data_IF_549147210249
#
_entry.id   IF_549147210249
#
_cell.length_a   1.000
_cell.length_b   1.000
_cell.length_c   1.000
_cell.angle_alpha   90.00
_cell.angle_beta   90.00
_cell.angle_gamma   90.00
#
_symmetry.space_group_name_H-M   'P 1'
#
loop_
_entity.id
_entity.type
_entity.pdbx_description
1 polymer ?
#
# COMPACT_ATOMS: atom_id res chain seq x y z
N UNK A 1 -45.69 -42.58 50.45
CA UNK A 1 -45.73 -41.21 50.28
C UNK A 1 -45.36 -40.12 51.63
N UNK A 2 -44.80 -40.03 51.51
CA UNK A 2 -44.36 -38.31 51.22
C UNK A 2 -42.61 -38.07 51.26
N UNK A 3 -42.59 -38.37 49.93
CA UNK A 3 -41.22 -38.56 49.60
C UNK A 3 -41.27 -36.76 48.49
N UNK A 4 -41.44 -35.56 49.25
CA UNK A 4 -41.35 -34.76 48.45
C UNK A 4 -41.83 -33.56 49.42
N UNK A 5 -40.37 -33.49 50.91
CA UNK A 5 -40.60 -32.31 51.44
C UNK A 5 -39.17 -32.19 51.99
N UNK A 6 -38.46 -32.89 52.16
CA UNK A 6 -36.91 -32.89 53.25
C UNK A 6 -35.95 -32.10 52.24
N UNK A 7 -36.13 -32.26 50.82
CA UNK A 7 -35.26 -31.16 50.01
C UNK A 7 -34.98 -29.80 49.88
N UNK A 8 -35.93 -29.07 50.62
CA UNK A 8 -36.09 -27.52 50.44
C UNK A 8 -35.87 -27.21 51.84
N UNK A 9 -35.31 -27.68 53.05
CA UNK A 9 -34.90 -27.54 54.10
C UNK A 9 -32.92 -27.70 54.47
N UNK A 10 -32.34 -28.45 53.98
CA UNK A 10 -31.13 -28.84 53.81
C UNK A 10 -29.79 -27.80 52.29
N UNK A 11 -31.07 -26.75 51.85
CA UNK A 11 -30.15 -26.56 51.10
C UNK A 11 -29.91 -24.49 51.48
N UNK A 12 -30.75 -24.33 52.35
CA UNK A 12 -30.79 -23.00 52.86
C UNK A 12 -30.00 -22.59 53.95
N UNK A 13 -29.52 -24.07 54.99
CA UNK A 13 -28.05 -23.52 56.01
C UNK A 13 -26.77 -23.74 55.91
N UNK A 14 -26.50 -23.65 54.72
CA UNK A 14 -24.63 -24.07 54.13
C UNK A 14 -24.14 -22.88 53.38
N UNK A 15 -25.06 -21.62 53.56
CA UNK A 15 -24.08 -20.79 52.98
C UNK A 15 -24.58 -19.08 53.69
N UNK A 16 -23.84 -19.45 55.74
CA UNK A 16 -23.69 -18.45 56.14
C UNK A 16 -22.06 -18.52 57.11
N UNK A 17 -21.35 -19.25 55.81
CA UNK A 17 -19.94 -18.90 56.25
C UNK A 17 -19.38 -17.03 55.45
N UNK A 18 -18.76 -16.30 56.35
CA UNK A 18 -17.98 -14.95 56.53
C UNK A 18 -17.20 -15.41 55.86
N UNK A 19 -17.19 -14.55 54.23
CA UNK A 19 -16.09 -14.96 53.60
C UNK A 19 -15.52 -14.00 53.69
N UNK A 20 -13.94 -13.93 54.62
CA UNK A 20 -12.90 -13.10 54.71
C UNK A 20 -12.60 -12.44 52.98
N UNK A 21 -12.76 -10.70 53.18
CA UNK A 21 -12.38 -10.15 52.11
C UNK A 21 -10.96 -10.29 51.97
N UNK A 22 -10.44 -11.49 51.59
CA UNK A 22 -9.00 -11.05 50.74
C UNK A 22 -9.13 -10.23 49.67
N UNK A 23 -8.51 -9.23 49.91
CA UNK A 23 -8.48 -8.45 48.49
C UNK A 23 -7.70 -9.19 47.32
N UNK A 24 -8.94 -8.94 46.74
CA UNK A 24 -9.09 -9.92 45.51
C UNK A 24 -7.84 -9.00 44.61
N UNK A 25 -6.81 -9.32 44.91
CA UNK A 25 -5.27 -8.84 43.86
C UNK A 25 -6.23 -8.53 42.28
N UNK A 26 -7.11 -7.52 42.41
CA UNK A 26 -7.20 -7.25 40.75
C UNK A 26 -5.71 -6.78 39.61
N UNK A 27 -5.50 -7.78 39.31
CA UNK A 27 -4.27 -7.60 38.01
C UNK A 27 -5.34 -6.96 36.83
N UNK A 28 -4.86 -5.33 37.42
CA UNK A 28 -5.54 -4.45 36.28
C UNK A 28 -4.44 -4.61 35.35
N UNK A 29 -5.23 -5.57 34.16
CA UNK A 29 -4.59 -5.91 33.21
C UNK A 29 -4.94 -4.17 32.62
N UNK A 30 -4.31 -3.51 32.54
CA UNK A 30 -4.01 -2.37 31.49
C UNK A 30 -4.14 -3.06 30.04
N UNK A 31 -5.06 -3.21 29.44
CA UNK A 31 -5.52 -2.91 27.95
C UNK A 31 -4.00 -1.91 27.62
N UNK A 32 -2.86 -1.99 27.08
CA UNK A 32 -2.41 -0.71 26.37
C UNK A 32 -3.26 -0.10 25.30
N UNK A 33 -4.15 0.19 25.77
CA UNK A 33 -4.60 1.06 24.85
C UNK A 33 -4.54 1.57 23.64
N UNK A 34 -3.21 1.80 23.34
CA UNK A 34 -2.05 1.99 22.13
C UNK A 34 -1.06 0.71 22.32
N UNK A 35 -1.48 -0.40 21.55
CA UNK A 35 -0.21 -1.33 20.89
C UNK A 35 0.98 0.13 20.40
N UNK A 36 1.68 0.28 20.92
CA UNK A 36 2.80 0.63 20.83
C UNK A 36 3.62 -0.07 18.95
N UNK A 37 3.27 0.40 17.83
CA UNK A 37 3.43 0.06 16.37
C UNK A 37 4.97 -0.41 16.88
N UNK A 38 5.38 -1.70 16.87
CA UNK A 38 6.95 -1.93 16.70
C UNK A 38 7.41 -1.18 15.60
N UNK A 39 8.31 -0.37 15.53
CA UNK A 39 9.10 0.28 14.51
C UNK A 39 9.67 -0.74 13.42
N UNK A 40 10.12 -2.12 14.01
CA UNK A 40 10.39 -2.95 13.76
C UNK A 40 9.09 -3.90 12.74
N UNK A 41 8.86 -4.23 11.96
CA UNK A 41 7.74 -4.79 11.06
C UNK A 41 8.01 -5.92 11.01
N UNK A 42 7.22 -6.86 11.35
CA UNK A 42 7.60 -8.55 11.41
C UNK A 42 7.91 -8.86 10.03
N UNK A 43 8.69 -9.75 9.77
CA UNK A 43 9.22 -10.25 8.74
C UNK A 43 7.80 -10.30 7.80
N UNK A 44 7.74 -9.90 6.69
CA UNK A 44 6.83 -10.03 5.63
C UNK A 44 6.94 -11.74 5.49
N UNK A 45 5.39 -11.97 5.25
CA UNK A 45 5.39 -13.87 4.80
C UNK A 45 5.71 -14.22 3.70
N UNK A 46 5.69 -13.47 2.47
CA UNK A 46 6.11 -13.46 1.22
C UNK A 46 7.77 -13.25 1.38
N UNK A 47 8.66 -13.56 1.64
CA UNK A 47 10.17 -13.65 1.85
C UNK A 47 10.72 -14.30 1.06
N UNK A 48 11.77 -14.14 0.30
CA UNK A 48 12.77 -14.57 -0.34
C UNK A 48 13.39 -16.08 0.06
N UNK A 49 13.69 -17.01 -0.33
CA UNK A 49 14.22 -18.13 0.34
C UNK A 49 15.53 -17.97 0.79
N UNK A 50 15.78 -17.92 2.25
CA UNK A 50 17.23 -17.74 2.76
C UNK A 50 17.96 -19.19 2.42
N UNK A 51 19.05 -18.60 1.32
CA UNK A 51 19.81 -20.03 0.86
C UNK A 51 21.27 -19.46 0.13
N UNK A 52 22.13 -20.65 0.68
CA UNK A 52 23.50 -20.13 -0.04
C UNK A 52 23.15 -20.29 -1.53
N UNK A 53 23.69 -19.84 -2.37
CA UNK A 53 23.58 -19.99 -3.89
C UNK A 53 25.21 -20.45 -4.21
N UNK A 54 25.25 -21.97 -4.67
CA UNK A 54 26.22 -21.72 -5.66
C UNK A 54 26.33 -21.62 -6.96
N UNK A 55 27.31 -21.44 -8.05
CA UNK A 55 26.92 -21.73 -9.47
C UNK A 55 26.75 -22.89 -9.54
N UNK A 56 25.50 -23.50 -9.73
CA UNK A 56 24.85 -24.20 -10.36
C UNK A 56 25.22 -24.72 -12.02
N UNK A 57 26.77 -25.13 -11.86
CA UNK A 57 27.37 -25.39 -14.08
C UNK A 57 26.30 -25.70 -14.82
N UNK A 58 25.13 -25.04 -14.90
CA UNK A 58 24.35 -25.35 -16.16
C UNK A 58 24.76 -25.25 -17.33
N UNK A 59 24.55 -26.55 -18.18
CA UNK A 59 24.58 -26.31 -19.67
C UNK A 59 23.21 -25.49 -20.09
N UNK A 60 23.80 -24.82 -21.37
CA UNK A 60 22.89 -23.54 -22.30
C UNK A 60 21.36 -24.95 -22.35
N UNK A 61 21.40 -26.10 -22.24
CA UNK A 61 20.53 -26.70 -23.25
C UNK A 61 19.52 -27.19 -22.07
N UNK A 62 19.90 -27.09 -20.90
CA UNK A 62 19.29 -27.20 -19.18
C UNK A 62 18.74 -26.29 -19.06
N UNK A 63 19.51 -25.00 -19.17
CA UNK A 63 18.77 -23.66 -19.10
C UNK A 63 17.39 -23.40 -19.61
N UNK A 64 17.79 -23.58 -20.95
CA UNK A 64 16.77 -23.37 -21.81
C UNK A 64 15.02 -24.68 -21.71
N UNK A 65 15.62 -25.72 -21.54
CA UNK A 65 14.36 -26.76 -20.47
C UNK A 65 13.97 -26.05 -19.34
N UNK A 66 14.57 -25.84 -18.27
CA UNK A 66 14.22 -24.99 -17.05
C UNK A 66 13.46 -23.64 -17.68
N UNK A 67 13.66 -22.89 -18.22
CA UNK A 67 12.90 -21.90 -19.04
C UNK A 67 11.10 -22.31 -19.32
N UNK A 68 11.38 -23.41 -20.32
CA UNK A 68 10.40 -24.03 -20.76
C UNK A 68 9.39 -24.91 -19.84
N UNK A 69 9.99 -25.27 -19.13
CA UNK A 69 8.98 -26.21 -17.50
C UNK A 69 8.52 -24.96 -17.22
N UNK A 70 9.25 -23.99 -16.44
CA UNK A 70 8.56 -22.57 -15.88
C UNK A 70 7.49 -22.17 -16.73
N UNK A 71 7.58 -21.64 -18.09
CA UNK A 71 6.69 -21.07 -18.57
C UNK A 71 5.41 -22.27 -18.67
N UNK A 72 5.69 -23.67 -18.78
CA UNK A 72 4.30 -24.38 -18.99
C UNK A 72 3.86 -24.43 -17.64
N UNK A 73 4.44 -24.19 -16.52
CA UNK A 73 3.54 -24.39 -15.21
C UNK A 73 3.19 -22.94 -14.66
N UNK A 74 3.31 -21.31 -15.37
CA UNK A 74 2.94 -20.70 -15.07
C UNK A 74 2.17 -19.67 -16.81
N UNK A 75 1.19 -21.10 -17.12
CA UNK A 75 0.51 -20.45 -18.16
C UNK A 75 -0.94 -19.76 -17.41
N UNK A 76 -1.24 -18.26 -18.31
CA UNK A 76 -2.29 -17.94 -17.95
C UNK A 76 -3.87 -18.76 -18.23
N UNK A 77 -4.54 -18.56 -17.34
CA UNK A 77 -5.91 -19.35 -17.80
C UNK A 77 -6.94 -18.46 -18.46
N UNK A 78 -6.07 -16.91 -18.47
CA UNK A 78 -6.92 -16.36 -19.53
C UNK A 78 -6.48 -16.53 -20.41
N UNK A 79 -5.50 -16.97 -21.26
CA UNK A 79 -4.93 -17.40 -22.72
C UNK A 79 -6.04 -18.35 -23.39
N UNK A 80 -6.85 -18.85 -22.07
CA UNK A 80 -7.63 -20.37 -22.69
C UNK A 80 -9.15 -19.52 -22.49
N UNK A 81 -9.67 -18.99 -21.45
CA UNK A 81 -10.96 -18.35 -21.80
C UNK A 81 -10.70 -16.59 -21.53
N UNK A 82 -11.34 -15.75 -22.55
CA UNK A 82 -11.15 -14.36 -22.59
C UNK A 82 -11.75 -13.90 -21.55
N UNK A 83 -11.50 -12.52 -20.72
CA UNK A 83 -12.00 -12.22 -19.76
C UNK A 83 -13.60 -11.96 -19.86
N UNK A 84 -14.43 -12.15 -19.06
CA UNK A 84 -15.66 -11.13 -19.05
C UNK A 84 -15.40 -10.07 -19.50
N UNK A 85 -16.77 -9.70 -20.04
CA UNK A 85 -16.24 -8.21 -20.87
C UNK A 85 -16.28 -7.18 -19.76
N UNK A 86 -15.54 -5.86 -19.76
CA UNK A 86 -15.61 -5.04 -18.70
C UNK A 86 -17.43 -4.58 -18.40
N UNK A 87 -17.55 -4.30 -17.05
CA UNK A 87 -18.75 -4.22 -16.35
C UNK A 87 -18.47 -2.44 -16.82
N UNK A 88 -19.70 -2.03 -17.33
CA UNK A 88 -20.45 -0.57 -17.42
C UNK A 88 -20.24 0.39 -16.35
N UNK A 89 -19.61 1.33 -16.31
CA UNK A 89 -19.26 2.43 -15.03
C UNK A 89 -20.31 2.81 -14.83
N UNK A 90 -20.30 2.84 -13.19
CA UNK A 90 -21.19 2.72 -12.23
C UNK A 90 -20.57 4.37 -11.71
N UNK A 91 -20.97 5.26 -11.27
CA UNK A 91 -20.69 6.49 -10.15
C UNK A 91 -20.65 5.78 -9.30
N UNK A 92 -19.28 6.33 -8.53
CA UNK A 92 -18.64 5.84 -7.07
C UNK A 92 -18.22 4.68 -7.07
N UNK A 93 -18.37 3.99 -7.67
CA UNK A 93 -17.46 2.57 -8.02
C UNK A 93 -15.48 2.85 -7.97
N UNK A 94 -14.97 1.97 -6.99
CA UNK A 94 -14.00 2.24 -6.82
C UNK A 94 -13.04 0.78 -7.60
N UNK A 95 -12.17 1.40 -8.88
CA UNK A 95 -11.56 0.18 -9.84
C UNK A 95 -9.82 0.23 -9.04
N UNK A 96 -9.50 -0.94 -9.21
CA UNK A 96 -7.83 -1.04 -9.08
C UNK A 96 -7.04 -0.51 -8.94
N UNK A 97 -6.12 -0.07 -8.71
CA UNK A 97 -4.87 0.62 -8.63
C UNK A 97 -4.11 -0.26 -9.64
N UNK A 98 -2.57 0.48 -9.64
CA UNK A 98 -1.38 0.28 -9.72
C UNK A 98 0.10 0.21 -9.07
N UNK A 99 0.86 -1.12 -9.14
CA UNK A 99 2.32 -0.87 -8.38
C UNK A 99 3.06 -0.46 -9.39
N UNK A 100 4.17 0.62 -9.09
CA UNK A 100 5.24 1.40 -9.81
C UNK A 100 6.25 1.23 -9.45
N UNK A 101 7.10 1.65 -10.13
CA UNK A 101 8.05 2.06 -9.20
C UNK A 101 8.41 3.39 -9.56
N UNK A 102 9.17 4.15 -8.63
CA UNK A 102 9.63 5.29 -8.91
C UNK A 102 11.39 5.41 -9.35
N UNK A 103 11.54 6.14 -11.00
CA UNK A 103 12.63 6.08 -11.62
C UNK A 103 12.48 7.68 -11.24
N UNK A 104 12.71 8.46 -12.00
CA UNK A 104 13.16 9.76 -12.36
C UNK A 104 12.28 11.30 -11.12
N UNK A 105 13.05 12.06 -11.18
CA UNK A 105 11.85 13.75 -11.41
C UNK A 105 12.84 14.43 -12.73
N UNK A 106 11.54 14.31 -13.80
CA UNK A 106 11.76 15.37 -15.07
C UNK A 106 10.99 16.77 -15.18
N UNK A 107 11.95 17.79 -15.73
CA UNK A 107 11.29 18.83 -15.51
C UNK A 107 10.20 19.02 -16.87
N UNK A 108 8.94 19.73 -17.27
CA UNK A 108 8.59 19.27 -17.96
C UNK A 108 8.05 21.32 -17.63
N UNK A 109 7.22 21.78 -19.59
CA UNK A 109 6.99 22.47 -19.39
C UNK A 109 5.51 22.22 -20.11
N UNK A 110 4.49 23.50 -19.63
CA UNK A 110 3.12 23.82 -19.77
C UNK A 110 2.85 24.63 -21.24
N UNK A 111 2.40 24.86 -22.40
CA UNK A 111 1.40 25.33 -23.19
C UNK A 111 1.69 26.76 -22.55
N UNK A 112 1.46 27.25 -21.56
CA UNK A 112 1.18 28.32 -20.85
C UNK A 112 3.14 28.91 -20.60
N UNK A 113 4.08 28.25 -20.88
CA UNK A 113 5.51 28.34 -20.48
C UNK A 113 5.42 28.35 -18.81
N UNK A 114 5.20 27.37 -17.88
CA UNK A 114 4.93 27.29 -16.58
C UNK A 114 5.56 26.29 -16.56
N UNK A 115 6.80 26.24 -15.61
CA UNK A 115 7.34 25.27 -15.67
C UNK A 115 7.14 24.34 -14.57
N UNK A 116 7.18 23.22 -14.93
CA UNK A 116 6.14 21.90 -13.80
C UNK A 116 7.46 20.67 -13.60
N UNK A 117 7.59 20.40 -12.13
CA UNK A 117 8.04 19.20 -12.13
C UNK A 117 7.61 17.93 -12.02
N UNK A 118 7.34 16.72 -12.64
CA UNK A 118 6.69 15.72 -13.16
C UNK A 118 7.67 14.08 -12.47
N UNK A 119 7.12 13.27 -11.77
CA UNK A 119 8.20 12.26 -11.58
C UNK A 119 7.68 11.28 -12.22
N UNK A 120 8.22 10.13 -12.55
CA UNK A 120 8.27 9.50 -13.68
C UNK A 120 7.86 7.66 -12.78
N UNK A 121 6.76 7.38 -12.97
CA UNK A 121 6.47 5.94 -12.14
C UNK A 121 6.54 4.98 -13.64
N UNK A 122 7.12 4.11 -12.97
CA UNK A 122 7.50 2.58 -14.16
C UNK A 122 6.25 1.61 -13.97
N UNK A 123 5.37 1.34 -14.36
CA UNK A 123 4.66 0.12 -14.03
C UNK A 123 5.14 -1.19 -14.63
N UNK A 124 5.66 -1.91 -14.07
CA UNK A 124 7.21 -3.26 -14.44
C UNK A 124 5.69 -4.39 -13.90
N UNK A 125 5.34 -5.11 -15.00
CA UNK A 125 4.68 -6.64 -14.99
C UNK A 125 3.69 -6.60 -13.95
N UNK A 126 2.54 -5.76 -13.69
CA UNK A 126 1.45 -5.57 -12.88
C UNK A 126 0.31 -6.58 -13.12
N UNK A 127 0.39 -7.75 -12.40
CA UNK A 127 -1.00 -8.89 -12.43
C UNK A 127 -1.98 -9.36 -12.16
N UNK A 128 -3.23 -9.29 -12.15
CA UNK A 128 -3.98 -9.59 -10.57
C UNK A 128 -3.90 -11.09 -10.36
N UNK A 129 -3.34 -11.43 -9.20
CA UNK A 129 -3.08 -12.57 -8.57
C UNK A 129 -4.55 -13.41 -7.82
N UNK A 130 -5.02 -12.49 -7.43
CA UNK A 130 -6.24 -13.29 -6.76
C UNK A 130 -7.69 -12.21 -5.98
N UNK A 131 -8.72 -12.76 -5.99
CA UNK A 131 -9.74 -11.83 -5.44
C UNK A 131 -10.31 -12.50 -4.41
N UNK A 132 -10.20 -11.35 -3.06
CA UNK A 132 -10.63 -11.45 -2.04
C UNK A 132 -11.97 -10.65 -1.75
N UNK A 133 -13.14 -11.54 -1.47
CA UNK A 133 -14.33 -11.00 -1.10
C UNK A 133 -14.99 -10.51 -0.04
N UNK A 134 -15.64 -9.39 -0.05
CA UNK A 134 -16.12 -8.15 1.35
C UNK A 134 -15.87 -8.66 2.70
N UNK A 135 -16.53 -10.12 2.60
CA UNK A 135 -17.00 -10.98 4.04
C UNK A 135 -15.23 -10.98 4.64
N UNK A 136 -14.69 -11.84 3.69
CA UNK A 136 -13.65 -11.97 4.22
C UNK A 136 -12.42 -11.18 4.44
N UNK A 137 -12.64 -9.69 3.44
CA UNK A 137 -12.00 -7.89 4.32
C UNK A 137 -12.31 -8.15 5.45
N UNK A 138 -13.25 -7.85 5.54
CA UNK A 138 -14.64 -7.28 6.67
C UNK A 138 -13.79 -7.80 7.99
N UNK A 139 -13.71 -8.98 8.08
CA UNK A 139 -13.26 -10.08 9.33
C UNK A 139 -12.06 -9.72 9.75
N UNK A 140 -10.82 -9.31 8.86
CA UNK A 140 -9.93 -9.29 9.33
C UNK A 140 -8.71 -7.67 9.33
N UNK A 141 -9.87 -6.70 9.23
CA UNK A 141 -9.77 -5.51 9.31
C UNK A 141 -10.14 -4.89 10.60
N UNK A 142 -9.39 -4.42 11.60
CA UNK A 142 -9.89 -3.73 12.85
C UNK A 142 -10.50 -2.57 12.72
N UNK A 143 -11.43 -2.33 11.44
CA UNK A 143 -12.24 -1.41 11.14
C UNK A 143 -13.20 -1.04 12.03
N UNK A 144 -13.33 -0.27 13.40
CA UNK A 144 -14.36 0.45 14.23
C UNK A 144 -15.51 -0.52 13.92
N UNK A 145 -16.12 -1.21 14.39
CA UNK A 145 -17.44 -1.36 14.29
C UNK A 145 -18.43 -0.72 14.37
N UNK A 146 -18.07 0.78 14.90
CA UNK A 146 -19.31 1.75 14.97
C UNK A 146 -19.33 2.53 13.18
N UNK A 147 -18.74 1.91 12.36
CA UNK A 147 -19.11 2.58 10.75
C UNK A 147 -19.37 1.82 9.85
N UNK A 148 -19.72 -0.18 10.26
CA UNK A 148 -19.93 -0.66 9.50
C UNK A 148 -21.21 -1.09 8.83
N UNK A 149 -22.36 0.04 9.08
CA UNK A 149 -23.65 -0.22 8.49
C UNK A 149 -23.77 1.25 7.06
N UNK A 150 -23.01 2.08 7.06
CA UNK A 150 -23.17 3.04 6.38
C UNK A 150 -22.59 3.24 4.47
N UNK A 151 -21.10 2.55 5.09
CA UNK A 151 -20.26 2.20 3.70
C UNK A 151 -20.69 0.99 2.73
N UNK A 152 -20.79 0.89 1.65
CA UNK A 152 -21.00 0.10 0.29
C UNK A 152 -19.46 -1.03 0.79
N UNK A 153 -19.94 -2.19 0.27
CA UNK A 153 -19.34 -3.60 1.13
C UNK A 153 -17.98 -3.44 -0.53
N UNK A 154 -16.81 -3.49 0.05
CA UNK A 154 -15.56 -3.34 -0.19
C UNK A 154 -15.21 -4.74 -0.24
N UNK A 155 -14.59 -4.79 -1.75
CA UNK A 155 -13.41 -6.43 -2.08
C UNK A 155 -12.02 -6.32 -1.80
N UNK A 156 -11.31 -6.93 -1.81
CA UNK A 156 -9.47 -6.57 -2.08
C UNK A 156 -9.24 -7.52 -3.39
N UNK A 157 -8.52 -6.61 -4.06
CA UNK A 157 -8.03 -7.22 -5.09
C UNK A 157 -6.80 -7.27 -4.76
N UNK A 158 -6.11 -8.31 -5.68
CA UNK A 158 -4.47 -8.89 -5.04
C UNK A 158 -3.80 -8.57 -6.14
N UNK A 159 -2.65 -7.38 -6.62
CA UNK A 159 -2.00 -7.51 -7.46
C UNK A 159 -0.37 -7.44 -7.19
N UNK A 160 0.28 -8.28 -8.03
CA UNK A 160 1.74 -8.71 -7.70
C UNK A 160 2.21 -7.41 -9.05
N UNK A 161 3.34 -7.40 -8.95
CA UNK A 161 4.43 -6.71 -9.66
C UNK A 161 5.66 -7.13 -9.52
N UNK A 162 6.81 -6.39 -10.86
CA UNK A 162 7.53 -7.26 -10.92
C UNK A 162 7.70 -8.80 -10.97
N UNK A 163 7.66 -9.28 -11.89
CA UNK A 163 7.79 -10.79 -12.09
C UNK A 163 9.22 -11.28 -12.22
N UNK A 164 9.74 -12.40 -11.22
CA UNK A 164 10.67 -13.08 -10.96
C UNK A 164 10.78 -14.34 -10.55
N UNK A 165 12.31 -14.77 -10.94
CA UNK A 165 12.33 -16.39 -10.99
C UNK A 165 11.75 -17.36 -9.97
N UNK A 166 10.60 -18.25 -10.03
CA UNK A 166 10.22 -19.20 -8.90
C UNK A 166 11.11 -19.61 -7.89
N UNK A 167 12.50 -20.32 -8.22
CA UNK A 167 12.92 -20.64 -7.51
C UNK A 167 14.02 -19.69 -6.45
N UNK A 168 13.35 -18.36 -6.53
CA UNK A 168 14.01 -17.02 -5.74
C UNK A 168 12.83 -17.04 -4.55
N UNK A 169 12.03 -17.66 -4.35
CA UNK A 169 10.57 -17.91 -3.53
C UNK A 169 10.44 -18.98 -2.42
N UNK A 170 9.57 -18.99 -1.48
CA UNK A 170 9.17 -20.03 -0.94
C UNK A 170 8.36 -21.13 -1.62
N UNK A 171 8.26 -22.03 -1.80
CA UNK A 171 7.19 -23.06 -2.46
C UNK A 171 5.93 -22.66 -1.77
N UNK A 172 5.16 -22.36 -0.89
CA UNK A 172 4.43 -21.89 -0.12
C UNK A 172 3.71 -20.24 -1.15
N UNK A 173 4.76 -19.47 -1.15
CA UNK A 173 4.56 -18.31 -1.91
C UNK A 173 4.43 -18.03 -3.58
N UNK A 174 5.21 -19.55 -3.94
CA UNK A 174 5.21 -19.65 -5.60
C UNK A 174 3.61 -20.32 -5.81
N UNK A 175 3.10 -21.17 -4.65
CA UNK A 175 2.21 -21.56 -5.15
C UNK A 175 0.47 -21.06 -4.85
N UNK A 176 1.17 -19.67 -4.28
CA UNK A 176 -0.28 -18.80 -4.46
C UNK A 176 -0.84 -18.34 -6.25
N UNK A 177 0.11 -18.16 -6.85
CA UNK A 177 0.24 -17.73 -8.50
C UNK A 177 -0.27 -18.50 -9.23
N UNK A 178 -0.26 -19.65 -8.73
CA UNK A 178 -0.64 -20.63 -9.60
C UNK A 178 -1.67 -20.63 -10.54
N UNK A 179 -3.10 -20.83 -9.37
CA UNK A 179 -4.60 -20.46 -9.87
C UNK A 179 -4.50 -19.06 -11.22
N UNK A 180 -3.71 -18.68 -10.88
CA UNK A 180 -3.34 -17.09 -12.23
C UNK A 180 -2.86 -17.38 -13.11
N UNK A 181 -1.93 -18.21 -12.89
CA UNK A 181 -0.79 -18.46 -13.66
C UNK A 181 -0.04 -18.12 -14.70
N UNK A 182 0.68 -17.10 -13.28
CA UNK A 182 1.53 -16.16 -12.85
C UNK A 182 2.68 -16.36 -12.49
N UNK A 183 4.08 -16.39 -13.21
CA UNK A 183 5.34 -16.52 -11.95
C UNK A 183 4.75 -15.31 -11.12
N UNK A 184 5.53 -15.93 -9.72
CA UNK A 184 5.88 -14.87 -9.04
C UNK A 184 6.74 -13.69 -8.69
N UNK A 185 5.81 -12.85 -7.94
CA UNK A 185 6.17 -11.87 -8.55
C UNK A 185 6.67 -11.17 -7.03
N UNK A 186 7.77 -10.17 -7.34
CA UNK A 186 8.37 -9.54 -6.08
C UNK A 186 7.44 -8.40 -5.12
N UNK A 187 6.87 -7.47 -5.39
CA UNK A 187 6.05 -6.95 -4.79
C UNK A 187 4.33 -7.36 -4.74
N UNK A 188 3.85 -7.94 -3.80
CA UNK A 188 2.31 -8.34 -3.76
C UNK A 188 1.50 -7.43 -2.46
N UNK A 189 0.34 -6.73 -3.27
CA UNK A 189 0.00 -5.77 -2.62
C UNK A 189 -1.37 -5.69 -3.41
N UNK A 190 -3.03 -5.44 -1.91
CA UNK A 190 -3.97 -5.42 -2.69
C UNK A 190 -4.20 -4.38 -2.43
N UNK A 191 -5.28 -4.03 -3.07
CA UNK A 191 -6.10 -2.54 -3.64
C UNK A 191 -7.71 -2.98 -2.65
N UNK A 192 -8.12 -1.78 -1.80
CA UNK A 192 -9.46 -2.06 -2.38
C UNK A 192 -10.17 -1.47 -3.17
N UNK A 193 -11.51 -2.51 -3.64
CA UNK A 193 -12.48 -2.19 -4.90
C UNK A 193 -13.41 -2.56 -4.02
N UNK A 194 -14.35 -2.13 -5.50
CA UNK A 194 -15.74 -2.30 -5.40
C UNK A 194 -15.85 -3.92 -6.03
N UNK A 195 -16.77 -4.71 -5.24
CA UNK A 195 -17.10 -5.93 -5.90
C UNK A 195 -17.49 -6.06 -7.24
N UNK A 196 -18.18 -4.85 -7.75
CA UNK A 196 -18.33 -4.34 -9.50
C UNK A 196 -16.96 -4.71 -10.48
N UNK A 197 -16.16 -4.00 -9.56
CA UNK A 197 -15.00 -3.30 -10.59
C UNK A 197 -13.89 -4.65 -9.92
N UNK A 198 -14.09 -6.07 -9.97
CA UNK A 198 -13.45 -7.21 -9.80
C UNK A 198 -13.19 -7.63 -11.29
N UNK A 199 -11.51 -7.82 -11.24
CA UNK A 199 -11.17 -8.61 -12.21
C UNK A 199 -10.61 -9.86 -12.16
N UNK A 200 -10.34 -10.82 -13.59
CA UNK A 200 -10.14 -11.84 -13.15
C UNK A 200 -8.80 -12.19 -12.85
N UNK A 201 -8.26 -12.99 -12.33
CA UNK A 201 -7.08 -13.28 -11.88
C UNK A 201 -6.10 -13.88 -13.20
N UNK A 202 -5.14 -13.57 -13.39
CA UNK A 202 -3.93 -13.28 -14.56
C UNK A 202 -3.98 -12.22 -15.39
N UNK A 203 -5.21 -11.01 -15.03
CA UNK A 203 -5.62 -9.47 -15.71
C UNK A 203 -4.30 -9.43 -15.87
N UNK A 204 -3.50 -8.46 -16.77
CA UNK A 204 -2.13 -8.18 -16.68
C UNK A 204 -2.79 -6.61 -16.88
N UNK A 205 -2.25 -6.13 -16.16
CA UNK A 205 -2.70 -4.06 -15.89
C UNK A 205 -1.57 -3.47 -16.33
N UNK A 206 -1.66 -2.51 -17.23
CA UNK A 206 -0.42 -1.49 -17.90
C UNK A 206 -0.91 -0.49 -17.48
N UNK A 207 0.46 0.90 -18.06
CA UNK A 207 0.08 2.02 -17.47
C UNK A 207 -1.19 2.91 -18.04
N UNK A 208 -1.94 2.29 -19.19
CA UNK A 208 -3.14 2.53 -20.28
C UNK A 208 -4.36 2.12 -19.21
N UNK A 209 -4.29 1.88 -17.74
CA UNK A 209 -5.29 1.45 -17.26
C UNK A 209 -5.81 2.92 -16.84
N UNK A 210 -4.70 4.01 -16.63
CA UNK A 210 -5.22 5.38 -15.96
C UNK A 210 -5.17 6.34 -17.47
N UNK A 211 -5.63 7.27 -17.57
CA UNK A 211 -5.87 8.35 -18.13
C UNK A 211 -4.90 9.75 -18.12
N UNK A 212 -4.98 9.86 -19.43
CA UNK A 212 -4.54 11.63 -18.85
C UNK A 212 -5.44 12.82 -18.88
N UNK A 213 -4.66 13.38 -17.71
CA UNK A 213 -5.87 14.34 -16.97
C UNK A 213 -6.33 13.82 -15.38
N UNK A 214 -5.84 12.50 -15.09
CA UNK A 214 -6.94 11.82 -14.12
C UNK A 214 -6.30 12.15 -13.25
N UNK A 215 -6.82 12.21 -11.63
CA UNK A 215 -6.16 12.58 -10.50
C UNK A 215 -5.68 11.64 -9.41
N UNK A 216 -4.57 11.01 -9.32
CA UNK A 216 -4.05 9.91 -8.34
C UNK A 216 -3.41 10.23 -7.23
N UNK A 217 -3.89 9.34 -6.36
CA UNK A 217 -3.44 9.15 -5.10
C UNK A 217 -2.28 8.54 -4.75
N UNK A 218 -1.10 8.37 -4.42
CA UNK A 218 0.52 8.12 -4.31
C UNK A 218 0.59 7.44 -2.98
N UNK A 219 0.86 6.46 -2.67
CA UNK A 219 1.07 5.53 -1.40
C UNK A 219 2.55 4.73 -1.82
N UNK A 220 3.31 5.26 -0.93
CA UNK A 220 4.58 4.84 -0.71
C UNK A 220 5.24 4.55 0.73
N UNK A 221 6.51 3.86 0.37
CA UNK A 221 7.42 3.84 2.27
C UNK A 221 8.29 5.30 1.90
N UNK A 222 8.05 6.37 2.96
CA UNK A 222 9.18 7.52 2.89
C UNK A 222 10.51 7.07 3.15
N UNK A 223 11.51 7.52 2.29
CA UNK A 223 12.93 7.80 2.18
C UNK A 223 13.25 7.87 4.02
N UNK A 224 14.07 6.35 4.49
CA UNK A 224 14.42 6.37 5.86
C UNK A 224 15.50 7.25 6.15
N UNK A 225 15.79 8.02 7.48
CA UNK A 225 16.75 8.91 7.84
C UNK A 225 17.04 8.18 8.80
N UNK A 226 16.88 7.04 9.62
CA UNK A 226 17.37 6.73 10.87
C UNK A 226 17.06 7.14 12.44
N UNK A 227 17.53 7.34 13.52
CA UNK A 227 17.60 8.42 14.63
C UNK A 227 17.43 9.77 14.24
N UNK A 228 16.39 10.45 14.23
CA UNK A 228 17.00 11.96 14.15
C UNK A 228 16.39 12.76 15.47
N UNK A 229 17.72 13.35 15.51
CA UNK A 229 17.36 14.60 16.68
C UNK A 229 15.74 15.57 16.46
N UNK A 230 15.59 16.18 17.59
CA UNK A 230 13.89 17.31 17.38
C UNK A 230 14.31 18.27 16.19
N UNK A 231 14.99 18.92 16.35
CA UNK A 231 14.92 19.58 15.26
C UNK A 231 15.14 19.14 13.62
N UNK A 232 15.57 18.64 13.13
CA UNK A 232 15.16 17.95 11.96
C UNK A 232 14.03 16.39 12.01
N UNK A 233 13.25 16.13 13.05
CA UNK A 233 12.50 15.37 13.05
C UNK A 233 11.04 16.35 13.41
N UNK A 234 11.25 17.06 13.87
CA UNK A 234 9.55 17.74 14.28
C UNK A 234 10.00 19.42 13.81
N UNK A 235 10.97 19.58 13.31
CA UNK A 235 11.28 20.94 13.34
C UNK A 235 11.47 22.52 14.50
N UNK A 236 12.13 21.60 16.00
CA UNK A 236 12.32 22.70 16.85
C UNK A 236 13.42 23.38 16.30
N UNK A 237 12.88 25.11 16.84
CA UNK A 237 13.50 26.28 16.44
C UNK A 237 15.15 25.62 17.30
N UNK A 238 15.50 24.89 18.45
CA UNK A 238 16.52 24.79 19.36
C UNK A 238 16.80 25.72 20.31
N UNK A 239 18.10 26.06 20.05
CA UNK A 239 18.62 27.31 21.48
C UNK A 239 19.74 28.58 20.76
N UNK A 240 19.72 29.05 20.77
CA UNK A 240 20.73 30.50 20.47
C UNK A 240 22.03 29.90 20.46
N UNK A 241 23.05 29.93 19.00
CA UNK A 241 24.40 29.56 19.55
C UNK A 241 25.34 30.68 20.29
N UNK A 242 24.75 31.53 20.51
CA UNK A 242 26.03 32.67 21.35
C UNK A 242 25.28 32.99 22.63
N UNK A 243 25.25 34.23 23.31
CA UNK A 243 24.88 34.38 24.64
C UNK A 243 24.76 33.16 25.93
N UNK A 244 25.82 32.58 26.06
CA UNK A 244 25.59 31.85 26.96
C UNK A 244 25.34 30.12 26.88
N UNK A 245 24.62 29.61 25.90
CA UNK A 245 24.33 28.79 25.81
C UNK A 245 25.11 27.92 25.84
N UNK A 246 25.47 26.89 27.07
CA UNK A 246 26.26 25.95 27.24
C UNK A 246 25.65 24.53 26.54
N UNK A 247 26.32 24.14 25.78
CA UNK A 247 25.47 22.20 25.64
C UNK A 247 24.35 21.96 25.25
N UNK A 248 23.15 23.07 24.98
CA UNK A 248 21.93 23.21 24.53
C UNK A 248 21.59 23.37 23.36
N UNK A 249 22.17 23.39 22.35
CA UNK A 249 21.81 24.44 20.83
C UNK A 249 20.77 23.43 19.83
N UNK A 250 21.00 21.99 20.33
CA UNK A 250 19.66 21.21 19.37
C UNK A 250 19.10 20.27 20.69
N UNK A 251 18.84 20.60 21.46
CA UNK A 251 17.87 19.99 22.83
C UNK A 251 16.48 20.81 22.56
N UNK A 252 15.42 19.15 23.07
CA UNK A 252 14.54 19.40 22.89
C UNK A 252 13.43 20.96 23.94
N UNK A 253 14.30 21.15 24.80
CA UNK A 253 13.62 22.54 25.64
C UNK A 253 13.26 21.45 26.50
N UNK A 254 12.20 22.10 27.59
CA UNK A 254 10.99 21.72 28.53
C UNK A 254 10.21 20.29 27.69
N UNK A 255 9.95 19.44 28.31
CA UNK A 255 9.10 18.26 28.33
C UNK A 255 7.81 18.24 28.96
N UNK A 256 8.03 18.99 30.34
CA UNK A 256 7.10 18.47 31.51
C UNK A 256 5.70 19.26 31.27
N UNK A 257 4.51 18.61 31.95
CA UNK A 257 3.43 19.43 31.89
C UNK A 257 2.99 20.42 33.32
N UNK A 258 3.89 20.90 33.53
CA UNK A 258 3.32 21.58 35.03
C UNK A 258 3.18 20.52 36.05
N UNK A 259 3.50 20.95 37.12
CA UNK A 259 3.39 20.24 39.01
C UNK A 259 2.02 19.59 38.88
N UNK A 260 0.84 20.01 38.27
CA UNK A 260 -0.20 18.94 38.45
C UNK A 260 -0.03 17.55 37.73
N UNK A 261 0.86 17.84 37.01
CA UNK A 261 1.06 15.63 36.00
C UNK A 261 2.44 15.33 36.18
N UNK A 262 2.77 14.88 36.96
CA UNK A 262 3.83 13.98 36.62
C UNK A 262 4.34 13.34 36.13
N UNK A 263 3.62 13.29 34.65
CA UNK A 263 4.08 12.24 33.49
C UNK A 263 4.23 13.20 32.57
N UNK A 264 4.99 12.92 31.65
CA UNK A 264 4.95 12.74 30.12
C UNK A 264 3.61 12.84 29.39
N UNK A 265 3.08 13.51 28.32
CA UNK A 265 1.73 12.94 27.60
C UNK A 265 2.42 11.78 26.88
N UNK A 266 1.59 11.09 26.12
CA UNK A 266 1.48 9.68 25.30
C UNK A 266 1.67 10.56 23.75
N UNK A 267 2.61 10.51 23.03
CA UNK A 267 2.46 10.95 21.85
C UNK A 267 3.02 12.41 21.98
N UNK A 268 4.11 13.14 22.93
CA UNK A 268 5.02 14.08 23.06
C UNK A 268 5.85 14.06 21.93
N UNK A 269 6.48 15.20 21.27
CA UNK A 269 7.40 14.91 20.39
C UNK A 269 8.71 14.77 20.89
N UNK A 270 9.22 13.83 20.48
CA UNK A 270 11.02 13.39 20.91
C UNK A 270 11.65 13.08 19.57
N UNK A 271 13.07 12.69 20.02
CA UNK A 271 13.95 12.19 19.21
C UNK A 271 13.15 11.22 18.99
N UNK A 272 13.96 10.50 17.79
CA UNK A 272 13.70 8.80 17.25
C UNK A 272 13.27 8.71 15.84
N UNK A 273 13.22 7.68 15.36
CA UNK A 273 13.58 7.24 14.07
C UNK A 273 12.17 8.13 13.10
N UNK A 274 13.17 8.85 11.85
CA UNK A 274 12.11 9.41 10.78
C UNK A 274 12.47 8.92 9.83
N UNK A 275 11.23 8.80 8.89
CA UNK A 275 11.15 8.20 7.90
C UNK A 275 10.97 6.47 7.42
N UNK A 276 10.89 5.95 6.61
CA UNK A 276 10.58 4.67 6.85
C UNK A 276 9.03 4.19 6.65
N UNK A 277 8.27 5.20 6.42
CA UNK A 277 6.65 5.19 7.08
C UNK A 277 6.14 4.81 5.82
N UNK A 278 4.62 4.29 5.69
CA UNK A 278 3.78 4.39 4.35
C UNK A 278 3.40 5.99 4.14
N UNK A 279 3.43 6.87 3.54
CA UNK A 279 2.63 7.98 3.56
C UNK A 279 1.91 8.07 2.10
N UNK A 280 0.75 8.49 2.25
CA UNK A 280 -0.27 8.66 1.09
C UNK A 280 0.04 10.36 0.51
N UNK A 281 0.34 10.91 -0.58
CA UNK A 281 0.57 11.92 -1.67
C UNK A 281 -0.90 12.04 -2.56
N UNK A 282 -1.68 13.02 -1.92
CA UNK A 282 -2.92 12.43 -2.99
C UNK A 282 -3.47 14.10 -3.81
N UNK A 283 -4.03 13.36 -4.81
CA UNK A 283 -4.77 14.51 -5.54
C UNK A 283 -3.34 14.87 -7.13
N UNK A 284 -2.51 14.32 -7.01
CA UNK A 284 -1.38 14.29 -8.58
C UNK A 284 -2.25 14.29 -9.71
N UNK A 285 -1.76 14.76 -10.43
CA UNK A 285 -2.34 14.55 -12.15
C UNK A 285 -1.71 14.18 -12.71
N UNK A 286 -2.31 13.77 -13.98
CA UNK A 286 -0.93 13.17 -14.77
C UNK A 286 -1.16 13.65 -15.93
N UNK A 287 -0.10 13.75 -16.45
CA UNK A 287 0.49 14.90 -17.50
C UNK A 287 0.90 13.84 -18.93
N UNK A 288 1.29 12.64 -18.81
CA UNK A 288 1.67 12.44 -19.77
C UNK A 288 1.54 10.46 -19.65
N UNK A 289 1.37 9.96 -20.55
CA UNK A 289 1.67 8.15 -20.19
C UNK A 289 2.46 7.79 -21.27
N UNK A 290 3.18 7.27 -21.16
CA UNK A 290 4.08 6.51 -22.50
C UNK A 290 3.64 4.71 -22.35
N UNK A 291 3.33 4.58 -23.72
CA UNK A 291 2.39 2.88 -23.62
C UNK A 291 3.50 1.99 -23.76
N UNK A 292 4.67 2.27 -24.76
CA UNK A 292 5.42 1.29 -25.00
C UNK A 292 6.02 1.04 -23.75
N UNK A 293 6.34 1.67 -22.68
CA UNK A 293 7.47 1.30 -21.64
C UNK A 293 6.58 1.52 -20.26
N UNK A 294 5.50 1.27 -20.34
CA UNK A 294 4.51 2.06 -19.45
C UNK A 294 4.96 2.28 -18.03
N UNK A 295 4.75 3.90 -18.57
CA UNK A 295 5.68 4.51 -17.93
C UNK A 295 4.18 5.71 -17.59
N UNK A 296 4.18 6.24 -16.16
CA UNK A 296 3.18 7.67 -15.88
C UNK A 296 3.74 8.77 -15.47
N UNK A 297 3.67 9.63 -16.06
CA UNK A 297 4.31 10.92 -15.39
C UNK A 297 3.12 11.68 -14.42
N UNK A 298 3.54 11.67 -13.67
CA UNK A 298 2.32 12.31 -12.49
C UNK A 298 3.08 13.84 -12.38
N UNK A 299 2.13 14.67 -11.66
CA UNK A 299 2.46 16.43 -11.30
C UNK A 299 3.14 16.14 -9.85
N UNK A 300 4.19 17.18 -10.24
CA UNK A 300 5.10 16.52 -8.68
C UNK A 300 6.66 16.06 -8.37
N UNK A 301 7.41 16.55 -7.49
CA UNK A 301 8.66 15.99 -6.84
C UNK A 301 8.16 15.18 -5.95
N UNK A 302 7.42 15.10 -5.40
CA UNK A 302 7.52 14.56 -3.97
C UNK A 302 6.49 13.46 -4.01
N UNK A 303 6.72 12.93 -4.88
CA UNK A 303 6.40 11.71 -4.62
C UNK A 303 7.19 10.63 -3.51
N UNK A 304 6.94 9.83 -2.25
CA UNK A 304 7.52 9.40 -1.67
C UNK A 304 7.86 8.32 -1.65
N UNK A 305 9.42 7.96 -1.14
CA UNK A 305 10.25 6.83 -1.42
C UNK A 305 11.60 7.27 -2.45
N UNK A 306 12.58 6.13 -2.03
CA UNK A 306 13.55 6.53 -2.70
C UNK A 306 13.97 5.91 -4.40
N UNK A 307 14.86 6.45 -5.09
CA UNK A 307 14.97 6.36 -6.28
C UNK A 307 14.81 4.43 -6.12
N UNK A 308 13.89 3.59 -7.67
CA UNK A 308 13.19 2.67 -7.67
C UNK A 308 12.66 1.73 -6.37
N UNK A 309 12.06 2.78 -5.91
CA UNK A 309 11.23 2.03 -4.82
C UNK A 309 9.98 1.94 -5.53
N UNK A 310 9.32 0.94 -4.45
CA UNK A 310 8.05 0.80 -5.24
C UNK A 310 6.28 1.23 -4.43
N UNK A 311 6.05 1.84 -5.43
CA UNK A 311 5.10 3.35 -5.08
C UNK A 311 3.54 2.27 -5.33
N UNK A 312 2.52 2.65 -4.90
CA UNK A 312 0.81 2.18 -5.16
C UNK A 312 0.32 3.53 -5.96
N UNK A 313 -0.10 3.30 -6.67
CA UNK A 313 -1.09 4.01 -7.54
C UNK A 313 -2.30 3.99 -7.43
N UNK A 314 -3.52 4.47 -6.93
CA UNK A 314 -4.76 4.20 -7.06
C UNK A 314 -5.50 5.83 -7.52
N UNK A 315 -6.89 5.63 -7.44
CA UNK A 315 -7.79 7.11 -7.84
C UNK A 315 -7.90 7.75 -6.77
N UNK A 316 -8.00 8.97 -6.86
CA UNK A 316 -7.84 9.87 -5.94
C UNK A 316 -8.97 9.80 -5.04
N UNK A 317 -8.72 9.95 -3.28
CA UNK A 317 -9.90 10.23 -2.54
C UNK A 317 -10.89 11.65 -2.69
N UNK A 318 -10.60 12.37 -3.30
CA UNK A 318 -10.73 13.66 -3.12
C UNK A 318 -12.00 14.20 -3.61
N UNK A 319 -13.01 14.29 -3.23
CA UNK A 319 -13.87 14.68 -3.77
C UNK A 319 -14.72 15.40 -4.87
N UNK A 320 -13.58 16.69 -4.89
CA UNK A 320 -13.86 17.46 -6.34
C UNK A 320 -12.40 17.33 -7.24
N UNK A 321 -12.03 15.73 -7.22
CA UNK A 321 -11.20 15.52 -8.29
C UNK A 321 -11.31 13.99 -8.61
N UNK A 322 -12.45 13.49 -8.22
CA UNK A 322 -12.93 12.50 -8.94
C UNK A 322 -12.75 12.18 -10.18
N UNK A 323 -12.71 11.29 -10.56
CA UNK A 323 -13.04 10.66 -12.25
C UNK A 323 -14.60 10.79 -12.50
N UNK A 324 -15.36 11.05 -13.53
CA UNK A 324 -15.97 11.07 -13.95
C UNK A 324 -16.33 10.40 -15.27
N UNK A 325 -15.50 9.42 -15.75
CA UNK A 325 -15.66 8.77 -16.70
C UNK A 325 -15.54 7.14 -16.61
N UNK A 326 -15.77 6.45 -17.50
CA UNK A 326 -15.69 4.79 -17.36
C UNK A 326 -14.56 4.40 -17.11
N UNK A 327 -13.94 3.70 -16.44
CA UNK A 327 -12.48 3.13 -16.24
C UNK A 327 -12.68 1.86 -16.92
N UNK A 328 -11.80 2.34 -18.52
CA UNK A 328 -11.27 0.83 -19.46
C UNK A 328 -10.58 0.33 -18.45
N UNK A 329 -10.29 -0.49 -18.14
CA UNK A 329 -9.27 -1.92 -18.62
C UNK A 329 -9.34 -2.09 -19.84
N UNK A 330 -7.70 -1.35 -20.65
CA UNK A 330 -7.43 -1.84 -22.07
C UNK A 330 -6.87 -3.43 -21.84
N UNK A 331 -6.80 -3.86 -22.99
CA UNK A 331 -6.62 -4.88 -23.39
C UNK A 331 -5.12 -4.84 -23.94
N UNK A 332 -4.11 -5.91 -24.07
CA UNK A 332 -3.20 -5.92 -24.68
C UNK A 332 -2.73 -5.37 -25.93
N UNK A 333 -3.86 -5.77 -26.86
CA UNK A 333 -4.17 -5.39 -28.35
C UNK A 333 -4.65 -4.23 -28.60
N UNK A 334 -5.57 -3.24 -27.96
CA UNK A 334 -5.99 -2.24 -28.08
C UNK A 334 -5.22 -0.88 -27.39
N UNK A 335 -4.18 -1.39 -26.34
CA UNK A 335 -3.15 -0.40 -25.95
C UNK A 335 -1.53 -0.76 -26.78
N UNK A 336 -1.42 -1.75 -27.81
CA UNK A 336 -0.57 -2.24 -28.84
C UNK A 336 -1.16 -0.90 -29.98
N UNK A 337 -2.27 -0.19 -30.15
CA UNK A 337 -3.28 0.86 -31.57
C UNK A 337 -3.10 1.87 -31.17
N UNK A 338 -2.65 2.55 -29.82
CA UNK A 338 -2.58 3.76 -28.94
C UNK A 338 -1.00 4.08 -29.37
N UNK A 339 -0.92 5.78 -29.41
CA UNK A 339 0.50 6.22 -29.78
C UNK A 339 1.17 5.84 -28.68
N UNK A 340 2.81 5.86 -28.86
CA UNK A 340 3.49 6.17 -27.63
C UNK A 340 3.41 6.71 -26.92
N UNK A 341 3.68 8.08 -27.12
CA UNK A 341 3.27 9.11 -25.83
C UNK A 341 1.52 9.87 -26.15
N UNK A 342 1.03 9.60 -24.66
CA UNK A 342 -0.30 10.51 -24.93
C UNK A 342 0.07 11.72 -23.90
N UNK A 343 0.24 12.75 -24.60
CA UNK A 343 -0.18 14.01 -23.57
C UNK A 343 -1.46 14.98 -23.53
N UNK A 344 -0.73 15.41 -21.93
CA UNK A 344 -1.87 16.25 -21.65
C UNK A 344 -2.45 17.07 -22.46
N UNK A 345 -3.54 18.20 -22.52
CA UNK A 345 -3.36 19.61 -23.86
C UNK A 345 -2.59 20.72 -23.53
N UNK A 346 -2.73 20.59 -21.83
CA UNK A 346 -1.88 21.96 -21.31
C UNK A 346 -0.15 21.58 -21.47
N UNK A 347 -0.03 20.40 -21.80
CA UNK A 347 1.62 20.32 -21.81
C UNK A 347 1.93 21.03 -23.36
N UNK A 348 3.12 21.15 -23.55
CA UNK A 348 4.10 21.60 -24.06
C UNK A 348 4.85 20.54 -25.08
N UNK A 349 4.53 19.60 -25.98
CA UNK A 349 5.32 18.72 -26.48
C UNK A 349 7.07 19.31 -26.99
N UNK A 350 8.11 18.83 -26.91
CA UNK A 350 9.34 19.34 -27.15
C UNK A 350 9.40 19.37 -28.27
N UNK A 351 8.87 18.28 -29.28
CA UNK A 351 9.03 18.09 -30.88
C UNK A 351 7.68 19.57 -31.58
N UNK A 352 7.03 20.08 -30.49
CA UNK A 352 6.16 21.07 -31.43
C UNK A 352 7.37 22.41 -31.62
N UNK A 353 6.54 23.44 -31.76
CA UNK A 353 7.33 24.98 -32.10
C UNK A 353 7.49 25.87 -31.07
N UNK A 354 8.30 26.55 -30.51
CA UNK A 354 8.95 27.30 -29.47
C UNK A 354 7.22 27.91 -29.76
N UNK A 355 7.55 28.30 -27.99
CA UNK A 355 5.93 28.84 -27.76
C UNK A 355 5.92 30.53 -27.83
N UNK A 356 5.19 31.29 -28.53
CA UNK A 356 4.71 32.73 -28.74
C UNK A 356 3.54 32.46 -27.85
N UNK A 357 4.01 33.76 -27.43
CA UNK A 357 2.81 34.30 -26.40
C UNK A 357 2.09 35.54 -26.88
#
# INVERSE_FOLDING_TARGET
MNWCRSVQSLVKSAFSGKIRQESSNYAQLRYMSRVKSRHTAPRHFWMKKERARYPEELSSENEAFLREVVSDRYESPLRHHPPAAPLAYTPGVRRCGLVARKIAVQPMWLSNGKYVNTTLLHVADNHVVGYVPPEMLNQNEVVRRRWKEQYRPLAGLVVGADQEDPTKFTKEYANMFLEAGIMPTKKLTRFTISPEAALAPGTRLRATHFQVGDYVDVYAKTRERGFQGVMKRWGFAGQPATHGATKTHRRPGGIGSGAQKSRVWPGQKMPGHMGGQYRNLRGLKILRINTKHDIIYVLGHAVPGDHNDYVLIHDTVLPLRRRKEPGTVITDEEAAQLPEDIFHPDVHQMAAPSIVF
#
